data_IF_894283135351
#
_entry.id   IF_894283135351
#
_cell.length_a   1.000
_cell.length_b   1.000
_cell.length_c   1.000
_cell.angle_alpha   90.00
_cell.angle_beta   90.00
_cell.angle_gamma   90.00
#
_symmetry.space_group_name_H-M   'P 1'
#
loop_
_entity.id
_entity.type
_entity.pdbx_description
1 polymer ?
#
# COMPACT_ATOMS: atom_id res chain seq x y z
N UNK A 1 12.12 -12.18 7.08
CA UNK A 1 11.02 -12.67 5.84
C UNK A 1 9.56 -12.21 6.42
N UNK A 2 9.01 -10.92 5.91
CA UNK A 2 7.52 -10.89 5.52
C UNK A 2 7.22 -12.46 5.31
N UNK A 3 6.21 -12.97 5.42
CA UNK A 3 5.36 -13.75 4.81
C UNK A 3 4.46 -12.92 4.15
N UNK A 4 4.11 -13.34 2.65
CA UNK A 4 2.89 -12.32 2.19
C UNK A 4 1.61 -12.75 2.64
N UNK A 5 1.06 -11.88 3.09
CA UNK A 5 -0.53 -12.18 3.71
C UNK A 5 -1.36 -12.20 2.77
N UNK A 6 -1.98 -13.50 2.54
CA UNK A 6 -2.70 -13.65 1.35
C UNK A 6 -4.28 -12.52 1.55
N UNK A 7 -4.99 -11.70 0.18
CA UNK A 7 -5.71 -10.63 0.40
C UNK A 7 -6.81 -10.96 1.70
N UNK A 8 -7.11 -12.48 1.41
CA UNK A 8 -8.41 -12.65 2.25
C UNK A 8 -7.57 -12.57 3.76
N UNK A 9 -6.79 -12.50 3.92
CA UNK A 9 -6.32 -12.40 5.75
C UNK A 9 -6.48 -11.28 6.05
N UNK A 10 -6.46 -10.29 5.42
CA UNK A 10 -6.38 -8.61 5.40
C UNK A 10 -7.58 -7.77 5.63
N UNK A 11 -9.09 -8.60 5.54
CA UNK A 11 -10.40 -8.54 5.91
C UNK A 11 -10.17 -8.80 7.01
N UNK A 12 -9.76 -9.82 8.35
CA UNK A 12 -9.80 -9.38 9.20
C UNK A 12 -9.25 -9.01 10.39
N UNK A 13 -8.19 -8.13 9.66
CA UNK A 13 -7.12 -7.70 10.78
C UNK A 13 -8.10 -6.17 11.21
N UNK A 14 -7.71 -5.62 12.05
CA UNK A 14 -8.22 -4.58 12.38
C UNK A 14 -7.53 -3.35 11.59
N UNK A 15 -8.17 -1.89 11.40
CA UNK A 15 -7.41 -0.70 10.89
C UNK A 15 -6.24 -0.60 11.20
N UNK A 16 -5.94 -0.15 12.97
CA UNK A 16 -4.37 0.11 13.69
C UNK A 16 -4.02 -1.39 13.01
N UNK A 17 -4.30 -2.38 12.95
CA UNK A 17 -3.23 -3.61 12.80
C UNK A 17 -2.51 -3.23 11.26
N UNK A 18 -3.90 -2.77 10.45
CA UNK A 18 -3.16 -2.56 9.05
C UNK A 18 -2.31 -1.58 9.07
N UNK A 19 -2.48 -0.57 9.34
CA UNK A 19 -1.66 0.48 9.55
C UNK A 19 -0.43 0.51 10.41
N UNK A 20 -0.37 -0.55 10.91
CA UNK A 20 0.97 -1.10 11.71
C UNK A 20 1.80 -1.64 10.77
N UNK A 21 1.21 -2.91 10.08
CA UNK A 21 1.48 -3.27 8.78
C UNK A 21 2.29 -2.68 7.87
N UNK A 22 1.52 -1.90 7.23
CA UNK A 22 1.84 -0.28 6.67
C UNK A 22 3.40 0.49 6.90
N UNK A 23 3.37 0.48 7.88
CA UNK A 23 4.71 1.27 8.66
C UNK A 23 5.30 0.16 8.73
N UNK A 24 5.68 -0.94 9.13
CA UNK A 24 6.74 -1.79 8.95
C UNK A 24 7.04 -2.25 7.66
N UNK A 25 6.27 -2.62 6.66
CA UNK A 25 6.51 -2.70 5.09
C UNK A 25 6.62 -1.55 4.74
N UNK A 26 7.06 -0.41 4.51
CA UNK A 26 7.50 0.67 4.00
C UNK A 26 8.78 0.96 5.28
N UNK A 27 8.98 0.79 6.34
CA UNK A 27 10.10 0.70 7.00
C UNK A 27 11.29 -0.58 6.06
N UNK A 28 10.50 -1.96 5.92
CA UNK A 28 11.18 -2.66 5.02
C UNK A 28 11.73 -2.42 3.53
N UNK A 29 10.70 -1.91 2.99
CA UNK A 29 11.13 -1.64 1.80
C UNK A 29 12.36 -0.22 1.67
N UNK A 30 12.74 0.52 2.21
CA UNK A 30 13.77 1.56 2.47
C UNK A 30 15.05 0.91 3.02
N UNK A 31 15.08 -0.23 3.50
CA UNK A 31 15.98 -1.21 3.67
C UNK A 31 16.46 -2.58 3.00
N UNK A 32 15.68 -3.44 2.37
CA UNK A 32 15.49 -4.33 1.31
C UNK A 32 14.95 -4.34 0.04
N UNK A 33 16.08 -5.24 -0.54
CA UNK A 33 15.29 -5.40 -2.04
C UNK A 33 13.90 -6.02 -2.04
N UNK A 34 12.94 -6.27 -2.30
CA UNK A 34 11.74 -6.84 -2.93
C UNK A 34 11.67 -7.27 -4.07
N UNK A 35 10.71 -8.47 -4.28
CA UNK A 35 10.20 -8.71 -5.41
C UNK A 35 8.84 -7.84 -5.98
N UNK A 36 8.78 -8.04 -7.52
CA UNK A 36 7.62 -7.34 -7.97
C UNK A 36 6.22 -8.10 -6.89
N UNK A 37 6.44 -9.54 -6.64
CA UNK A 37 4.87 -9.87 -6.26
C UNK A 37 5.06 -9.54 -4.87
N UNK A 38 5.98 -9.54 -4.01
CA UNK A 38 5.82 -8.98 -2.87
C UNK A 38 5.76 -7.72 -2.80
N UNK A 39 6.18 -6.29 -3.64
CA UNK A 39 6.05 -5.13 -3.67
C UNK A 39 4.17 -4.74 -4.08
N UNK A 40 4.01 -5.58 -4.40
CA UNK A 40 2.34 -5.81 -5.05
C UNK A 40 1.49 -6.20 -3.68
N UNK A 41 2.25 -7.19 -3.13
CA UNK A 41 1.48 -7.28 -1.67
C UNK A 41 1.62 -6.73 -0.66
N UNK A 42 2.35 -6.02 -0.62
CA UNK A 42 2.73 -4.82 0.43
C UNK A 42 1.78 -3.46 -0.02
N UNK A 43 1.54 -2.91 -1.66
CA UNK A 43 0.29 -1.95 -1.84
C UNK A 43 -0.76 -2.32 -1.52
N UNK A 44 -0.67 -3.46 -1.57
CA UNK A 44 -2.42 -4.05 -1.38
C UNK A 44 -3.09 -3.86 0.26
N UNK A 45 -1.65 -3.83 0.85
CA UNK A 45 -2.16 -3.63 2.57
C UNK A 45 -2.63 -2.26 2.56
N UNK A 46 -1.94 -1.46 1.55
CA UNK A 46 -2.29 -0.23 1.71
C UNK A 46 -3.67 0.47 0.83
N UNK A 47 -4.32 -0.96 0.13
CA UNK A 47 -5.19 -0.43 -0.39
C UNK A 47 -6.49 -1.04 0.52
N UNK A 48 -6.40 -1.88 1.24
CA UNK A 48 -6.90 -2.21 2.42
C UNK A 48 -7.71 -1.01 3.24
N UNK A 49 -6.63 -0.60 3.72
CA UNK A 49 -6.75 0.89 4.27
C UNK A 49 -7.78 1.85 3.63
N UNK A 50 -7.14 2.57 2.43
CA UNK A 50 -7.97 3.49 1.35
C UNK A 50 -9.65 2.61 1.30
N UNK A 51 -9.60 1.46 1.39
CA UNK A 51 -11.58 1.09 1.27
C UNK A 51 -11.93 0.90 2.58
N UNK A 52 -11.40 1.00 4.11
CA UNK A 52 -11.94 0.94 5.13
C UNK A 52 -11.89 2.52 5.48
N UNK A 53 -11.21 3.66 5.41
CA UNK A 53 -11.25 5.07 5.20
C UNK A 53 -12.34 5.46 4.90
N UNK A 54 -12.65 5.15 3.42
CA UNK A 54 -14.00 5.55 2.47
C UNK A 54 -14.89 5.41 3.50
N UNK A 55 -15.20 4.07 3.95
CA UNK A 55 -16.10 3.41 4.18
C UNK A 55 -16.78 3.65 5.66
N UNK A 56 -15.49 3.96 6.52
CA UNK A 56 -15.97 4.65 7.55
C UNK A 56 -15.05 5.81 8.50
N UNK A 57 -15.07 6.86 8.75
CA UNK A 57 -14.19 7.95 9.56
C UNK A 57 -13.77 7.05 10.43
N UNK A 58 -12.25 7.62 10.14
CA UNK A 58 -11.30 7.27 11.49
C UNK A 58 -11.17 8.74 12.25
N UNK A 59 -10.08 9.26 13.43
CA UNK A 59 -9.66 9.93 13.98
C UNK A 59 -8.52 10.55 13.43
N UNK A 60 -8.19 11.57 14.15
CA UNK A 60 -7.05 12.87 13.26
C UNK A 60 -6.03 12.30 13.15
N UNK A 61 -5.18 11.52 14.44
CA UNK A 61 -4.45 11.21 15.20
C UNK A 61 -3.78 9.96 14.02
N UNK A 62 -4.99 8.93 13.26
CA UNK A 62 -4.71 8.21 12.77
C UNK A 62 -4.84 8.61 11.25
N UNK A 63 -4.79 9.52 10.79
CA UNK A 63 -4.78 10.56 9.46
C UNK A 63 -3.67 10.80 9.17
N UNK A 64 -3.14 11.32 10.28
CA UNK A 64 -2.16 12.35 10.44
C UNK A 64 -0.94 11.00 10.28
N UNK A 65 -0.84 10.06 11.05
CA UNK A 65 0.28 9.08 11.00
C UNK A 65 -0.19 8.55 9.84
N UNK A 66 -1.26 8.32 9.34
CA UNK A 66 -1.25 7.57 8.34
C UNK A 66 -0.40 7.95 6.89
N UNK A 67 -0.52 9.51 6.45
CA UNK A 67 -0.04 10.49 5.75
C UNK A 67 1.78 10.92 5.90
N UNK A 68 2.29 10.77 7.19
CA UNK A 68 3.60 10.59 7.15
C UNK A 68 3.81 9.16 6.71
N UNK A 69 3.26 8.32 7.34
CA UNK A 69 4.06 6.56 6.37
C UNK A 69 3.99 6.92 5.02
N UNK A 70 2.70 7.43 4.67
CA UNK A 70 2.77 7.31 2.73
C UNK A 70 3.56 8.04 2.02
N UNK A 71 4.01 9.51 3.24
CA UNK A 71 5.23 10.41 2.75
C UNK A 71 6.38 9.88 2.78
N UNK A 72 6.36 8.68 3.89
CA UNK A 72 7.95 8.30 3.33
C UNK A 72 7.88 7.21 2.30
N UNK A 73 6.63 5.74 1.83
CA UNK A 73 6.79 5.67 0.85
C UNK A 73 7.01 6.42 -0.67
N UNK A 74 6.06 7.23 -0.32
CA UNK A 74 6.67 8.44 -1.50
C UNK A 74 7.91 8.69 -1.54
N UNK A 75 8.69 8.80 -0.59
CA UNK A 75 10.25 9.21 -0.59
C UNK A 75 10.78 8.05 -1.48
N UNK A 76 10.68 6.61 -1.19
CA UNK A 76 11.26 5.55 -1.60
C UNK A 76 11.02 4.67 -2.98
N UNK A 77 10.19 5.28 -3.12
CA UNK A 77 9.59 5.02 -4.29
C UNK A 77 9.40 6.16 -5.39
N UNK A 78 9.19 5.72 -6.86
CA UNK A 78 8.92 6.81 -7.97
C UNK A 78 7.54 6.43 -8.80
N UNK A 79 6.92 7.48 -9.66
CA UNK A 79 5.54 7.39 -10.08
C UNK A 79 5.77 6.16 -11.43
N UNK A 80 4.79 5.24 -11.37
CA UNK A 80 5.37 4.65 -12.40
C UNK A 80 4.21 4.86 -13.74
N UNK A 81 4.39 4.83 -14.76
CA UNK A 81 3.48 4.62 -15.61
C UNK A 81 2.33 3.53 -15.94
N UNK A 82 2.26 2.76 -14.88
CA UNK A 82 1.43 1.16 -14.71
C UNK A 82 1.09 1.05 -13.61
N UNK A 83 -0.02 0.28 -13.57
CA UNK A 83 -0.45 -0.36 -12.49
C UNK A 83 0.60 -1.32 -12.33
N UNK A 84 1.19 -1.42 -10.90
CA UNK A 84 2.55 -2.57 -10.27
C UNK A 84 1.23 -3.77 -9.97
N UNK A 85 -0.14 -3.79 -10.20
CA UNK A 85 -1.29 -4.78 -9.82
C UNK A 85 -1.41 -5.64 -11.25
N UNK A 86 -1.05 -5.04 -12.03
CA UNK A 86 -1.16 -5.39 -13.22
C UNK A 86 -2.74 -4.55 -14.21
N UNK A 87 -2.49 -4.07 -15.44
CA UNK A 87 -3.33 -3.08 -16.00
C UNK A 87 -4.78 -4.02 -15.45
N UNK A 88 -5.36 -5.54 -16.61
CA UNK A 88 -6.19 -5.87 -16.59
C UNK A 88 -7.11 -5.93 -14.60
N UNK A 89 -6.32 -6.12 -13.77
CA UNK A 89 -7.30 -6.11 -12.55
C UNK A 89 -7.18 -4.61 -12.12
N UNK A 90 -6.55 -3.74 -12.33
CA UNK A 90 -7.19 -2.13 -12.26
C UNK A 90 -8.09 -1.64 -13.36
N UNK A 91 -8.52 -2.84 -14.16
CA UNK A 91 -9.73 -1.97 -15.47
C UNK A 91 -10.60 -3.15 -14.63
N UNK A 92 -10.39 -4.10 -13.92
CA UNK A 92 -11.29 -5.19 -13.61
C UNK A 92 -11.82 -4.40 -12.06
N UNK A 93 -11.77 -3.94 -11.90
CA UNK A 93 -11.62 -3.02 -10.02
C UNK A 93 -11.71 -1.82 -10.45
N UNK A 94 -12.01 -1.04 -11.36
CA UNK A 94 -11.78 0.20 -11.94
C UNK A 94 -11.08 1.25 -10.71
N UNK A 95 -9.78 0.57 -10.77
CA UNK A 95 -8.53 1.75 -9.88
C UNK A 95 -8.06 2.79 -11.04
N UNK A 96 -8.04 3.38 -10.42
CA UNK A 96 -6.87 4.70 -10.93
C UNK A 96 -5.86 5.67 -10.43
N UNK A 97 -4.97 5.75 -11.34
CA UNK A 97 -3.66 6.37 -10.14
C UNK A 97 -4.34 7.86 -9.46
N UNK A 98 -5.34 8.39 -10.12
CA UNK A 98 -5.64 9.64 -8.77
C UNK A 98 -6.18 9.17 -7.71
N UNK A 99 -6.52 7.77 -7.54
CA UNK A 99 -7.64 6.99 -6.15
C UNK A 99 -6.48 6.38 -5.24
N UNK A 100 -5.76 5.67 -6.36
CA UNK A 100 -5.16 4.42 -5.98
C UNK A 100 -3.49 4.35 -6.43
N UNK A 101 -3.65 6.17 -6.38
CA UNK A 101 -2.23 6.38 -6.35
C UNK A 101 -0.86 5.48 -6.04
N UNK A 102 -0.78 4.73 -4.78
CA UNK A 102 0.11 3.84 -4.61
C UNK A 102 0.70 2.55 -5.33
N UNK A 103 -0.46 2.33 -6.27
CA UNK A 103 -0.27 1.34 -7.65
C UNK A 103 0.49 1.79 -8.62
N UNK A 104 0.46 2.97 -8.42
CA UNK A 104 1.16 3.73 -9.69
C UNK A 104 2.45 4.22 -9.24
N UNK A 105 2.77 3.59 -8.28
CA UNK A 105 4.03 4.01 -7.84
C UNK A 105 4.97 2.93 -7.59
N UNK A 106 6.59 2.36 -8.41
CA UNK A 106 7.27 1.81 -8.43
C UNK A 106 8.36 1.65 -7.45
N UNK A 107 9.26 1.03 -6.87
CA UNK A 107 10.48 0.99 -6.13
C UNK A 107 11.55 1.84 -7.01
N UNK A 108 12.22 2.80 -6.62
CA UNK A 108 12.94 3.03 -7.30
C UNK A 108 14.47 2.12 -7.68
N UNK A 109 14.82 2.58 -9.21
CA UNK A 109 15.94 1.28 -9.78
C UNK A 109 17.10 2.37 -9.06
N UNK A 110 17.74 1.65 -7.99
CA UNK A 110 18.77 2.34 -7.39
C UNK A 110 19.91 1.77 -7.73
#
# INVERSE_FOLDING_TARGET
MSVPIPPAALTRLTLPALVAQWARMVDYLARHPVSADEFVADVLVRHEIAQRLRAKPTTLETREMLAEIDEQFRSITEESAGCVAGAPRSAAEAWSAGREWYFWRARRAG
#
